data_IF_299543304920
#
_entry.id   IF_299543304920
#
_cell.length_a   1.000
_cell.length_b   1.000
_cell.length_c   1.000
_cell.angle_alpha   90.00
_cell.angle_beta   90.00
_cell.angle_gamma   90.00
#
_symmetry.space_group_name_H-M   'P 1'
#
loop_
_entity.id
_entity.type
_entity.pdbx_description
1 polymer ?
#
# COMPACT_ATOMS: atom_id res chain seq x y z
N UNK A 1 24.94 43.77 -3.18
CA UNK A 1 23.30 42.16 -2.66
C UNK A 1 24.01 41.87 -2.22
N UNK A 2 24.72 41.62 -1.28
CA UNK A 2 24.85 40.05 -0.41
C UNK A 2 23.66 39.02 -0.73
N UNK A 3 23.86 37.97 -1.38
CA UNK A 3 22.80 36.76 -1.00
C UNK A 3 23.29 35.97 0.08
N UNK A 4 23.51 36.75 1.87
CA UNK A 4 23.72 35.56 2.78
C UNK A 4 22.81 34.49 2.52
N UNK A 5 23.10 33.12 2.15
CA UNK A 5 22.51 31.68 1.99
C UNK A 5 22.42 30.93 3.56
N UNK A 6 21.08 31.36 4.21
CA UNK A 6 21.06 30.48 5.40
C UNK A 6 20.69 29.52 4.98
N UNK A 7 21.94 28.28 5.59
CA UNK A 7 21.36 26.98 5.43
C UNK A 7 20.82 26.56 6.29
N UNK A 8 19.64 25.57 6.41
CA UNK A 8 18.66 24.96 7.19
C UNK A 8 19.60 24.54 8.17
N UNK A 9 19.52 24.55 9.56
CA UNK A 9 20.21 23.63 10.26
C UNK A 9 19.78 22.27 10.62
N UNK A 10 20.66 21.41 10.24
CA UNK A 10 20.46 19.61 10.76
C UNK A 10 20.06 19.72 12.06
N UNK A 11 19.03 18.85 12.04
CA UNK A 11 18.10 18.50 13.50
C UNK A 11 19.08 17.50 13.89
N UNK A 12 20.18 17.07 13.49
CA UNK A 12 21.19 15.88 14.20
C UNK A 12 21.63 16.77 15.28
N UNK A 13 21.43 17.81 15.79
CA UNK A 13 22.33 18.62 17.05
C UNK A 13 22.04 18.37 18.34
N UNK A 14 21.34 17.82 18.82
CA UNK A 14 21.31 17.53 20.27
C UNK A 14 22.31 17.76 21.08
N UNK A 15 23.67 17.53 20.43
CA UNK A 15 24.94 17.74 21.56
C UNK A 15 25.37 19.63 21.67
N UNK A 16 24.24 19.92 20.84
CA UNK A 16 24.77 21.83 21.10
C UNK A 16 24.07 22.65 21.78
N UNK A 17 23.27 22.00 22.64
CA UNK A 17 22.64 22.35 23.72
C UNK A 17 23.45 23.14 24.75
N UNK A 18 23.04 24.67 25.09
CA UNK A 18 24.25 25.60 25.94
C UNK A 18 24.09 25.03 27.04
N UNK A 19 25.21 25.03 27.82
CA UNK A 19 25.86 24.29 29.43
C UNK A 19 25.34 25.83 30.67
N UNK A 20 24.80 26.74 30.21
CA UNK A 20 24.39 28.02 30.96
C UNK A 20 23.48 27.82 31.80
N UNK A 21 22.90 27.01 32.12
CA UNK A 21 21.37 26.76 32.86
C UNK A 21 21.57 26.50 34.44
N UNK A 22 22.51 26.95 35.10
CA UNK A 22 22.74 26.23 36.46
C UNK A 22 22.44 27.01 37.06
N UNK A 23 22.09 28.12 37.49
CA UNK A 23 21.73 28.43 38.93
C UNK A 23 19.80 28.91 38.83
N UNK A 24 19.14 27.49 39.68
CA UNK A 24 18.07 27.57 40.23
C UNK A 24 18.41 27.18 41.83
N UNK A 25 18.66 27.31 42.68
CA UNK A 25 17.76 27.23 44.63
C UNK A 25 18.01 26.25 44.92
N UNK A 26 18.70 25.86 46.52
CA UNK A 26 19.00 24.72 47.14
C UNK A 26 17.88 24.35 47.89
N UNK A 27 16.90 24.05 47.19
CA UNK A 27 15.37 23.26 47.35
C UNK A 27 15.30 22.21 46.45
N UNK A 28 16.40 22.07 45.22
CA UNK A 28 15.82 20.93 44.54
C UNK A 28 17.09 20.81 44.29
N UNK A 29 18.33 20.44 45.10
CA UNK A 29 19.73 19.99 44.44
C UNK A 29 19.85 18.80 44.26
N UNK A 30 18.74 17.95 44.32
CA UNK A 30 18.49 16.67 43.65
C UNK A 30 18.09 16.25 42.69
N UNK A 31 17.84 17.15 41.73
CA UNK A 31 17.36 17.32 40.12
C UNK A 31 18.73 17.60 39.73
N UNK A 32 18.96 16.35 38.16
CA UNK A 32 20.13 16.63 37.28
C UNK A 32 19.49 17.86 36.37
N UNK A 33 20.77 18.78 36.24
CA UNK A 33 20.16 20.00 35.20
C UNK A 33 19.69 19.69 34.37
N UNK A 34 18.62 20.14 33.67
CA UNK A 34 17.67 20.45 32.64
C UNK A 34 18.56 20.12 31.41
N UNK A 35 20.00 19.93 31.06
CA UNK A 35 21.06 19.80 30.39
C UNK A 35 21.30 18.17 30.43
N UNK A 36 21.57 17.63 31.84
CA UNK A 36 21.46 16.62 31.88
C UNK A 36 20.51 14.98 32.04
N UNK A 37 19.21 15.95 32.11
CA UNK A 37 17.99 15.09 31.55
C UNK A 37 17.85 15.64 29.87
N UNK A 38 18.58 16.35 29.03
CA UNK A 38 18.60 16.27 28.06
C UNK A 38 19.38 14.93 27.61
N UNK A 39 20.26 15.05 27.99
CA UNK A 39 21.40 14.03 27.82
C UNK A 39 21.03 12.79 28.08
N UNK A 40 20.46 12.23 29.30
CA UNK A 40 19.35 11.35 29.50
C UNK A 40 18.42 10.69 28.62
N UNK A 41 17.95 12.13 27.95
CA UNK A 41 16.45 11.64 27.20
C UNK A 41 17.68 11.34 25.14
N UNK A 42 18.50 11.68 25.23
CA UNK A 42 19.08 11.38 23.81
C UNK A 42 19.62 9.95 24.09
N UNK A 43 20.54 10.04 25.51
CA UNK A 43 21.01 8.25 25.14
C UNK A 43 20.33 6.96 25.25
N UNK A 44 18.90 7.44 25.60
CA UNK A 44 17.66 6.26 26.39
C UNK A 44 16.56 6.91 25.51
N UNK A 45 15.81 6.49 24.37
CA UNK A 45 15.25 7.37 23.32
C UNK A 45 13.84 7.31 23.87
N UNK A 46 13.24 6.28 24.75
CA UNK A 46 11.68 5.87 24.90
C UNK A 46 11.51 6.63 26.60
N UNK A 47 11.98 6.27 27.95
CA UNK A 47 11.71 6.52 28.94
C UNK A 47 12.05 7.56 29.93
N UNK A 48 12.14 8.41 30.53
CA UNK A 48 12.66 8.83 31.56
C UNK A 48 12.25 8.49 32.73
N UNK A 49 13.22 7.54 33.96
CA UNK A 49 12.86 6.85 34.66
C UNK A 49 11.59 7.46 35.89
N UNK A 50 10.92 6.85 36.16
CA UNK A 50 9.41 7.31 36.80
C UNK A 50 9.69 8.06 37.85
N UNK A 51 11.12 7.95 38.94
CA UNK A 51 10.99 9.11 39.73
C UNK A 51 11.50 10.29 39.54
N UNK A 52 12.41 10.51 38.39
CA UNK A 52 12.54 11.69 37.37
C UNK A 52 11.34 11.90 37.05
N UNK A 53 10.73 11.46 36.62
CA UNK A 53 9.48 11.74 35.86
C UNK A 53 8.13 12.58 36.61
N UNK A 54 8.27 12.06 38.10
CA UNK A 54 7.12 12.65 38.85
C UNK A 54 7.91 14.04 39.05
N UNK A 55 9.26 13.68 39.63
CA UNK A 55 9.87 15.61 40.21
C UNK A 55 9.56 16.00 38.94
N UNK A 56 9.66 16.06 37.67
CA UNK A 56 9.37 17.06 36.74
C UNK A 56 8.22 17.67 36.41
N UNK A 57 7.15 16.52 36.48
CA UNK A 57 6.37 17.34 36.98
C UNK A 57 5.37 18.21 38.13
N UNK A 58 5.98 17.46 39.37
CA UNK A 58 5.78 18.65 40.46
C UNK A 58 6.49 19.72 40.32
N UNK A 59 8.07 19.87 39.86
CA UNK A 59 8.33 21.42 39.32
C UNK A 59 7.78 21.76 38.11
N UNK A 60 6.70 21.09 37.33
CA UNK A 60 6.36 22.12 36.83
C UNK A 60 4.72 22.34 37.30
N UNK A 61 4.22 21.68 37.77
CA UNK A 61 2.83 21.91 38.24
C UNK A 61 3.02 23.25 39.59
N UNK A 62 4.60 23.54 40.12
CA UNK A 62 4.57 24.06 41.11
C UNK A 62 5.25 25.26 40.24
N UNK A 63 5.58 25.54 39.79
CA UNK A 63 6.21 26.97 38.28
C UNK A 63 4.57 27.48 38.23
N UNK A 64 3.74 26.60 37.34
CA UNK A 64 2.50 26.61 37.03
C UNK A 64 1.44 27.55 38.08
N UNK A 65 1.63 26.95 39.38
CA UNK A 65 0.72 27.30 40.36
C UNK A 65 1.40 28.52 41.31
N UNK A 66 2.50 29.09 40.89
CA UNK A 66 3.19 30.15 41.22
C UNK A 66 2.60 31.48 40.27
N UNK A 67 2.12 31.45 39.52
CA UNK A 67 1.29 32.08 38.45
C UNK A 67 2.18 33.29 37.67
N UNK A 68 3.82 32.65 37.94
CA UNK A 68 5.07 33.59 37.16
C UNK A 68 4.93 33.32 36.28
N UNK A 69 4.87 34.42 35.01
CA UNK A 69 5.29 34.10 33.52
C UNK A 69 5.83 32.99 33.13
N UNK A 70 5.86 32.03 33.04
CA UNK A 70 6.81 31.02 32.33
C UNK A 70 7.27 31.39 31.01
N UNK A 71 8.21 31.34 30.45
CA UNK A 71 8.87 31.45 29.37
C UNK A 71 7.78 30.37 28.32
N UNK A 72 7.05 30.47 27.44
CA UNK A 72 6.70 29.81 26.51
C UNK A 72 7.50 28.43 25.96
N UNK A 73 8.58 28.75 25.93
CA UNK A 73 9.55 27.88 24.93
C UNK A 73 10.22 26.71 26.50
N UNK A 74 9.92 27.33 27.70
CA UNK A 74 10.22 26.45 28.74
C UNK A 74 8.75 25.80 28.75
N UNK A 75 8.03 26.30 28.76
CA UNK A 75 6.51 25.19 29.16
C UNK A 75 7.10 23.91 28.02
N UNK A 76 7.02 24.12 26.64
CA UNK A 76 7.19 23.34 25.80
C UNK A 76 8.16 22.66 26.26
N UNK A 77 9.31 22.65 26.27
CA UNK A 77 10.69 21.73 27.00
C UNK A 77 9.69 20.84 27.78
N UNK A 78 8.97 21.37 29.47
CA UNK A 78 8.72 20.62 29.91
C UNK A 78 7.58 19.57 29.62
N UNK A 79 7.13 20.17 28.34
CA UNK A 79 5.80 19.15 28.09
C UNK A 79 6.60 18.23 27.11
N UNK A 80 7.55 18.36 26.44
CA UNK A 80 8.45 17.29 25.21
C UNK A 80 8.97 16.43 26.46
N UNK A 81 9.69 16.64 27.37
CA UNK A 81 10.03 15.93 28.58
C UNK A 81 9.49 14.81 29.22
N UNK A 82 8.43 15.38 29.72
CA UNK A 82 7.26 15.23 30.47
C UNK A 82 5.84 14.33 29.66
N UNK A 83 6.24 14.24 28.39
CA UNK A 83 5.29 14.07 27.36
C UNK A 83 3.54 14.39 28.01
N UNK A 84 3.27 15.39 28.60
CA UNK A 84 2.27 15.89 29.33
C UNK A 84 2.05 16.85 28.30
N UNK A 85 0.73 17.21 28.26
CA UNK A 85 0.28 18.16 27.41
C UNK A 85 -1.38 18.39 28.83
N UNK A 86 -1.48 19.21 29.99
CA UNK A 86 -2.31 19.77 30.74
C UNK A 86 -2.88 20.67 29.80
N UNK A 87 -2.92 21.21 29.09
CA UNK A 87 -3.70 22.43 28.72
C UNK A 87 -5.65 21.78 28.99
N UNK A 88 -5.95 23.02 29.58
CA UNK A 88 -7.66 22.85 29.78
C UNK A 88 -8.28 23.14 28.56
N UNK A 89 -7.47 23.48 27.26
CA UNK A 89 -9.00 24.13 25.90
C UNK A 89 -7.65 25.20 25.77
N UNK A 90 -8.32 25.95 24.14
CA UNK A 90 -7.44 26.45 23.45
C UNK A 90 -7.14 27.88 24.48
N UNK A 91 -8.26 28.33 25.13
CA UNK A 91 -8.08 29.24 26.18
C UNK A 91 -6.58 29.42 26.88
N UNK A 92 -6.44 28.07 27.16
CA UNK A 92 -4.85 28.39 27.95
C UNK A 92 -3.53 28.09 27.07
N UNK A 93 -3.98 27.91 26.09
CA UNK A 93 -2.73 27.62 25.05
C UNK A 93 -2.36 29.34 24.29
N UNK A 94 -3.38 30.05 24.58
CA UNK A 94 -3.46 31.26 24.43
C UNK A 94 -2.78 32.24 25.52
N UNK A 95 -3.37 31.97 26.91
CA UNK A 95 -2.87 32.63 27.95
C UNK A 95 -1.29 32.18 28.36
N UNK A 96 -1.27 30.94 27.31
CA UNK A 96 0.42 30.57 28.19
C UNK A 96 1.17 31.07 26.80
N UNK A 97 0.70 31.92 25.66
CA UNK A 97 1.13 31.99 24.46
C UNK A 97 2.00 30.92 23.32
N UNK A 98 1.62 29.70 23.55
CA UNK A 98 2.36 28.55 22.84
C UNK A 98 1.84 28.89 21.49
N UNK A 99 1.01 29.32 20.63
CA UNK A 99 0.84 30.13 20.10
C UNK A 99 2.08 30.17 19.12
N UNK A 100 2.68 31.66 19.87
CA UNK A 100 3.93 32.09 19.51
C UNK A 100 4.84 30.79 19.29
N UNK A 101 5.14 29.72 20.05
CA UNK A 101 6.15 28.50 19.44
C UNK A 101 5.88 27.77 18.29
N UNK A 102 4.58 27.49 18.72
CA UNK A 102 3.97 26.88 17.29
C UNK A 102 3.34 27.30 16.69
N UNK A 103 4.06 27.78 16.07
CA UNK A 103 4.03 28.76 14.64
C UNK A 103 3.03 27.76 13.67
N UNK A 104 3.67 27.28 13.22
CA UNK A 104 2.80 26.01 11.79
C UNK A 104 2.23 25.30 12.44
N UNK A 105 1.56 24.62 11.67
CA UNK A 105 1.09 23.12 11.68
C UNK A 105 1.94 22.01 11.43
N UNK A 106 3.03 22.29 11.20
CA UNK A 106 4.01 20.92 10.77
C UNK A 106 4.99 21.27 12.52
N UNK A 107 4.89 22.50 13.17
CA UNK A 107 5.44 22.24 15.17
C UNK A 107 4.16 21.64 15.79
N UNK A 108 3.38 21.55 15.46
CA UNK A 108 2.07 21.21 15.88
C UNK A 108 2.23 19.32 15.94
N UNK A 109 2.09 18.93 14.50
CA UNK A 109 2.25 17.65 14.23
C UNK A 109 3.31 17.03 15.18
N UNK A 110 5.05 18.07 14.81
CA UNK A 110 6.39 17.50 15.33
C UNK A 110 5.93 17.28 16.79
N UNK A 111 5.52 18.62 17.33
CA UNK A 111 5.50 18.52 18.48
C UNK A 111 4.34 16.93 19.03
N UNK A 112 3.16 16.89 19.12
CA UNK A 112 2.35 15.74 18.78
C UNK A 112 2.96 14.55 18.72
N UNK A 113 4.11 14.15 18.18
CA UNK A 113 4.16 12.92 17.62
C UNK A 113 5.78 12.60 18.72
N UNK A 114 6.16 13.89 18.70
CA UNK A 114 7.16 13.72 19.81
C UNK A 114 6.73 13.09 21.19
N UNK A 115 5.52 13.43 21.77
CA UNK A 115 4.58 13.00 23.16
C UNK A 115 4.00 11.91 22.91
N UNK A 116 3.72 11.10 21.75
CA UNK A 116 2.86 10.13 21.57
C UNK A 116 3.07 9.20 22.93
N UNK A 117 2.09 8.24 22.73
CA UNK A 117 2.16 7.42 23.61
C UNK A 117 1.79 5.88 22.78
N UNK A 118 2.43 4.91 22.72
CA UNK A 118 1.48 3.49 22.67
C UNK A 118 2.21 2.19 22.88
N UNK A 119 1.49 1.07 23.27
CA UNK A 119 1.95 0.17 23.87
C UNK A 119 3.07 -0.30 24.36
N UNK A 120 4.25 -0.23 23.31
CA UNK A 120 5.62 -0.13 23.84
C UNK A 120 6.03 0.72 24.87
N UNK A 121 5.31 1.85 25.11
CA UNK A 121 5.76 3.24 25.93
C UNK A 121 4.65 3.71 26.40
N UNK A 122 3.70 3.17 27.08
CA UNK A 122 2.25 3.59 27.46
C UNK A 122 2.77 4.78 28.82
N UNK A 123 1.86 5.17 28.61
CA UNK A 123 1.41 6.78 29.86
C UNK A 123 1.38 5.99 31.40
N UNK A 124 2.36 6.21 32.28
CA UNK A 124 2.61 6.20 33.58
C UNK A 124 1.44 6.51 34.30
N UNK A 125 1.04 5.13 34.74
CA UNK A 125 0.03 4.97 36.11
C UNK A 125 -0.58 6.07 36.47
N UNK A 126 0.16 6.84 37.27
CA UNK A 126 -0.09 8.04 38.31
C UNK A 126 -0.25 8.98 37.36
N UNK A 127 -0.04 9.19 36.37
CA UNK A 127 -0.32 9.90 35.33
C UNK A 127 -1.90 9.90 34.49
N UNK A 128 -1.91 8.79 34.80
CA UNK A 128 -3.51 8.64 34.09
C UNK A 128 -4.25 8.66 35.07
N UNK A 129 -5.70 10.16 34.77
CA UNK A 129 -6.24 10.56 35.55
C UNK A 129 -7.23 9.30 36.06
N UNK A 130 -7.39 9.23 37.47
CA UNK A 130 -8.49 8.61 38.10
C UNK A 130 -9.70 8.15 37.58
N UNK A 131 -10.56 9.22 36.24
CA UNK A 131 -11.42 9.31 36.13
C UNK A 131 -11.40 8.20 35.18
N UNK A 132 -10.16 8.23 34.46
CA UNK A 132 -10.32 7.12 33.10
C UNK A 132 -9.44 5.85 33.49
N UNK A 133 -8.67 5.66 35.18
CA UNK A 133 -8.23 4.41 35.32
C UNK A 133 -9.60 3.80 36.15
N UNK A 134 -10.35 3.99 36.27
CA UNK A 134 -11.41 3.10 36.40
C UNK A 134 -12.81 2.87 35.37
N UNK A 135 -12.15 3.51 34.12
CA UNK A 135 -12.66 2.83 33.02
C UNK A 135 -11.85 1.80 32.17
N UNK A 136 -10.74 1.86 32.50
CA UNK A 136 -9.75 0.82 31.74
C UNK A 136 -9.14 -0.16 32.56
N UNK A 137 -9.99 -0.52 33.90
CA UNK A 137 -9.70 -1.47 35.00
C UNK A 137 -10.76 -2.30 33.98
N UNK A 138 -10.15 -3.61 33.70
CA UNK A 138 -10.97 -4.72 33.43
C UNK A 138 -12.01 -5.01 34.56
N UNK A 139 -12.94 -4.58 34.46
CA UNK A 139 -14.07 -5.29 35.38
C UNK A 139 -13.87 -6.38 34.41
N UNK A 140 -14.19 -8.04 35.34
CA UNK A 140 -14.06 -9.55 35.07
C UNK A 140 -15.20 -9.50 34.32
N UNK A 141 -14.91 -8.79 32.65
CA UNK A 141 -16.31 -9.10 31.82
C UNK A 141 -15.55 -10.85 31.01
N UNK A 142 -15.86 -11.99 31.78
CA UNK A 142 -16.02 -12.90 30.60
C UNK A 142 -16.63 -12.85 29.17
N UNK A 143 -15.55 -12.98 28.22
CA UNK A 143 -15.90 -13.35 27.11
C UNK A 143 -16.98 -12.01 26.46
N UNK A 144 -15.74 -11.04 25.69
CA UNK A 144 -16.03 -10.47 24.76
C UNK A 144 -14.84 -9.12 24.45
N UNK A 145 -14.46 -9.15 22.84
CA UNK A 145 -13.24 -8.38 22.40
C UNK A 145 -12.73 -7.31 22.06
N UNK A 146 -14.39 -6.57 22.92
CA UNK A 146 -15.03 -5.02 22.38
C UNK A 146 -14.40 -3.90 23.31
N UNK A 147 -13.94 -3.96 24.10
CA UNK A 147 -13.39 -2.76 25.07
C UNK A 147 -12.78 -1.90 24.92
N UNK A 148 -11.82 -1.87 24.51
CA UNK A 148 -10.63 -1.13 23.82
C UNK A 148 -11.49 0.43 22.76
N UNK A 149 -11.97 -0.40 22.07
CA UNK A 149 -13.17 -0.03 20.69
C UNK A 149 -14.30 1.18 21.30
N UNK A 150 -14.85 0.25 22.92
CA UNK A 150 -16.03 1.33 23.20
C UNK A 150 -15.70 2.59 23.39
N UNK A 151 -14.66 3.20 23.99
CA UNK A 151 -13.93 4.58 24.31
C UNK A 151 -13.65 5.12 23.12
N UNK A 152 -12.92 4.97 22.02
CA UNK A 152 -12.92 5.19 20.74
C UNK A 152 -14.00 5.28 19.74
N UNK A 153 -15.19 4.21 19.95
CA UNK A 153 -16.25 4.53 19.53
C UNK A 153 -17.49 5.51 19.71
N UNK A 154 -17.36 5.61 21.11
CA UNK A 154 -18.17 6.44 21.64
C UNK A 154 -18.29 7.90 21.27
N UNK A 155 -17.28 8.59 20.59
CA UNK A 155 -17.19 9.77 19.82
C UNK A 155 -18.09 9.50 18.51
N UNK A 156 -18.30 8.72 17.95
CA UNK A 156 -19.60 8.08 16.59
C UNK A 156 -20.81 8.56 16.43
N UNK A 157 -21.53 9.05 17.82
CA UNK A 157 -22.60 9.80 18.18
C UNK A 157 -23.38 10.99 17.95
N UNK A 158 -22.47 11.39 16.29
CA UNK A 158 -23.19 12.31 15.60
C UNK A 158 -23.25 13.89 16.03
N UNK A 159 -22.32 14.23 17.29
CA UNK A 159 -22.74 15.70 18.55
C UNK A 159 -21.53 15.50 19.18
N UNK A 160 -20.32 15.06 18.87
CA UNK A 160 -19.31 15.55 19.73
C UNK A 160 -19.29 16.98 19.49
N UNK A 161 -19.17 17.67 20.78
CA UNK A 161 -19.83 19.04 21.19
C UNK A 161 -18.09 19.40 20.76
N UNK A 162 -18.24 20.44 19.59
CA UNK A 162 -16.85 21.29 19.62
C UNK A 162 -16.01 21.47 20.46
N UNK A 163 -16.44 21.27 22.08
CA UNK A 163 -15.57 21.66 23.03
C UNK A 163 -15.06 20.44 23.76
N UNK A 164 -15.72 19.26 23.44
CA UNK A 164 -14.88 17.68 23.91
C UNK A 164 -13.49 17.38 22.58
N UNK A 165 -14.18 18.15 21.32
CA UNK A 165 -13.34 18.07 20.36
C UNK A 165 -11.50 18.65 21.14
N UNK A 166 -11.85 20.30 21.37
CA UNK A 166 -10.98 21.41 21.67
C UNK A 166 -10.64 20.80 23.17
N UNK A 167 -10.94 20.11 23.85
CA UNK A 167 -10.42 19.48 24.89
C UNK A 167 -9.47 18.41 24.81
N UNK A 168 -9.86 17.50 23.58
CA UNK A 168 -9.11 16.55 22.71
C UNK A 168 -7.69 16.66 22.48
N UNK A 169 -7.52 17.56 21.85
CA UNK A 169 -6.66 18.73 20.89
C UNK A 169 -5.36 18.81 21.87
N UNK A 170 -5.40 19.13 22.42
CA UNK A 170 -4.04 19.44 24.00
C UNK A 170 -4.42 17.87 24.87
N UNK A 171 -4.71 16.81 25.01
CA UNK A 171 -4.69 15.39 25.56
C UNK A 171 -3.12 15.16 25.13
N UNK A 172 -2.62 14.01 25.69
CA UNK A 172 -1.57 13.08 25.39
C UNK A 172 -2.39 12.15 24.67
N UNK A 173 -1.99 12.09 22.86
CA UNK A 173 -2.87 11.43 22.14
C UNK A 173 -2.02 9.93 22.06
N UNK A 174 -2.30 8.88 21.81
CA UNK A 174 -2.37 7.69 21.07
C UNK A 174 -2.01 7.89 19.90
N UNK A 175 -1.32 7.39 18.80
CA UNK A 175 -1.51 7.50 17.57
C UNK A 175 -2.94 7.86 16.71
N UNK A 176 -3.77 6.35 17.11
CA UNK A 176 -4.86 7.07 16.48
C UNK A 176 -5.95 8.17 16.99
N UNK A 177 -5.53 8.57 18.00
CA UNK A 177 -6.44 10.08 18.49
C UNK A 177 -5.82 11.41 17.67
N UNK A 178 -4.84 10.64 17.54
CA UNK A 178 -3.76 12.07 16.43
C UNK A 178 -4.65 12.30 14.96
N UNK A 179 -4.47 10.75 14.67
CA UNK A 179 -4.97 10.29 12.99
C UNK A 179 -6.29 10.92 12.88
N UNK A 180 -7.39 10.85 14.00
CA UNK A 180 -8.82 11.17 13.76
C UNK A 180 -8.85 12.76 13.89
N UNK A 181 -8.45 13.23 15.07
CA UNK A 181 -8.16 14.92 15.13
C UNK A 181 -7.58 15.33 13.43
N UNK A 182 -6.75 14.80 12.91
CA UNK A 182 -5.93 15.32 11.39
C UNK A 182 -7.26 15.37 10.52
N UNK A 183 -7.91 13.69 10.94
CA UNK A 183 -8.78 13.75 9.68
C UNK A 183 -10.27 14.63 9.38
N UNK A 184 -10.61 15.26 10.90
CA UNK A 184 -11.40 15.80 11.42
C UNK A 184 -11.21 17.32 10.72
N UNK A 185 -9.66 17.81 11.40
CA UNK A 185 -9.68 19.39 11.25
C UNK A 185 -8.76 19.75 9.55
N UNK A 186 -7.73 18.55 9.59
CA UNK A 186 -6.80 18.71 7.57
C UNK A 186 -7.64 19.69 6.91
N UNK A 187 -8.73 18.63 6.40
CA UNK A 187 -9.04 19.59 4.87
C UNK A 187 -9.48 21.13 5.03
N UNK A 188 -10.25 21.10 6.27
CA UNK A 188 -10.41 22.41 6.53
C UNK A 188 -8.91 23.86 6.48
N UNK A 189 -8.27 23.12 7.63
CA UNK A 189 -6.69 24.05 7.25
C UNK A 189 -5.85 23.79 6.14
N UNK A 190 -5.68 22.65 5.55
CA UNK A 190 -5.32 22.83 4.12
C UNK A 190 -6.34 23.77 3.06
N UNK A 191 -7.65 23.60 3.03
CA UNK A 191 -8.17 24.43 2.20
C UNK A 191 -8.34 26.42 2.60
N UNK A 192 -8.15 26.58 3.48
CA UNK A 192 -7.48 27.85 4.28
C UNK A 192 -6.24 28.16 3.64
N UNK A 193 -5.40 27.54 3.88
CA UNK A 193 -3.39 27.63 3.45
C UNK A 193 -3.88 28.17 1.67
N UNK A 194 -4.46 27.71 1.28
CA UNK A 194 -4.62 27.24 -0.38
C UNK A 194 -3.49 26.41 -0.98
N UNK A 195 -3.16 25.09 -0.66
CA UNK A 195 -2.53 24.16 -0.79
C UNK A 195 -2.90 23.07 -0.68
N UNK A 196 -3.29 22.25 -1.68
CA UNK A 196 -3.82 21.45 -1.56
C UNK A 196 -2.81 20.10 -1.32
N UNK A 197 -1.67 19.75 -1.63
CA UNK A 197 -1.13 18.90 -0.72
C UNK A 197 -0.30 18.93 0.50
N UNK A 198 -1.08 19.94 1.34
CA UNK A 198 -0.82 20.09 3.18
C UNK A 198 -1.06 19.05 3.53
N UNK A 199 -2.29 18.83 2.90
CA UNK A 199 -3.19 17.86 3.84
C UNK A 199 -2.81 16.26 3.84
N UNK A 200 -2.63 15.67 2.42
CA UNK A 200 -2.17 14.36 2.55
C UNK A 200 -0.52 14.37 2.97
N UNK A 201 0.34 15.33 2.87
CA UNK A 201 1.41 15.41 3.64
C UNK A 201 1.44 14.81 5.09
N UNK A 202 0.22 15.60 5.62
CA UNK A 202 -0.18 15.58 7.12
C UNK A 202 -0.86 13.92 7.21
N UNK A 203 -1.25 13.42 6.52
CA UNK A 203 -1.61 11.63 6.75
C UNK A 203 -0.72 11.14 6.27
N UNK A 204 0.44 10.86 5.54
CA UNK A 204 1.53 10.93 5.64
C UNK A 204 2.24 10.51 7.07
N UNK A 205 2.72 11.96 7.11
CA UNK A 205 3.55 12.34 8.25
C UNK A 205 2.84 10.95 9.88
N UNK A 206 1.50 10.97 9.61
CA UNK A 206 0.87 10.39 10.82
C UNK A 206 0.17 9.07 10.33
N UNK A 207 1.37 8.31 9.09
CA UNK A 207 0.72 6.68 8.67
C UNK A 207 -0.78 6.26 8.14
N UNK A 208 -1.41 7.57 7.75
CA UNK A 208 -2.53 7.22 7.35
C UNK A 208 -2.95 7.52 5.62
N UNK A 209 -1.83 6.18 5.43
CA UNK A 209 -1.33 5.96 3.35
C UNK A 209 -2.72 6.21 3.08
N UNK A 210 -3.62 5.45 3.02
CA UNK A 210 -5.10 5.14 2.26
C UNK A 210 -5.94 6.71 2.15
N UNK A 211 -5.69 6.81 3.35
CA UNK A 211 -6.50 8.40 2.72
C UNK A 211 -5.65 9.33 2.83
N UNK A 212 -4.45 9.33 2.65
CA UNK A 212 -3.48 10.60 2.08
C UNK A 212 -3.32 10.18 0.19
N UNK A 213 -3.53 9.23 -0.17
CA UNK A 213 -4.10 9.15 -1.62
C UNK A 213 -5.54 9.47 -1.87
N UNK A 214 -6.35 8.57 -1.18
CA UNK A 214 -7.87 9.42 -1.60
C UNK A 214 -8.01 11.03 -1.39
N UNK A 215 -7.04 11.33 -0.57
CA UNK A 215 -7.25 13.04 -0.30
C UNK A 215 -6.81 13.88 -1.46
N UNK A 216 -5.86 12.85 -2.34
CA UNK A 216 -5.64 13.74 -3.29
C UNK A 216 -6.21 13.47 -4.98
N UNK A 217 -7.38 12.57 -4.58
CA UNK A 217 -8.74 11.67 -5.15
C UNK A 217 -9.57 12.42 -5.22
N UNK A 218 -10.42 13.29 -6.35
CA UNK A 218 -10.47 13.12 -7.65
C UNK A 218 -9.61 14.33 -8.43
N UNK A 219 -9.07 15.55 -7.26
CA UNK A 219 -8.35 16.56 -8.18
C UNK A 219 -7.56 16.45 -8.48
N UNK A 220 -6.44 15.26 -8.02
CA UNK A 220 -4.99 15.07 -7.99
C UNK A 220 -4.55 13.63 -8.57
N UNK A 221 -5.52 13.14 -10.00
CA UNK A 221 -5.42 12.02 -9.94
C UNK A 221 -3.97 11.18 -10.47
N UNK A 222 -3.19 12.12 -10.56
CA UNK A 222 -1.62 11.76 -11.18
C UNK A 222 -0.84 11.50 -10.09
N UNK A 223 -1.21 12.22 -9.16
CA UNK A 223 -0.15 12.47 -7.85
C UNK A 223 -0.80 11.54 -6.73
N UNK A 224 -2.21 11.25 -6.95
CA UNK A 224 -2.75 10.33 -6.42
C UNK A 224 -2.13 8.51 -6.66
N UNK A 225 -2.36 7.99 -8.14
CA UNK A 225 -1.37 7.50 -8.69
C UNK A 225 0.28 7.15 -8.24
N UNK A 226 0.89 8.13 -8.20
CA UNK A 226 2.32 8.02 -8.02
C UNK A 226 2.67 8.01 -6.37
N UNK A 227 1.66 8.78 -5.58
CA UNK A 227 1.82 8.31 -4.27
C UNK A 227 1.16 7.05 -3.84
N UNK A 228 0.25 6.56 -4.32
CA UNK A 228 -0.27 4.77 -3.62
C UNK A 228 0.66 3.77 -4.37
N UNK A 229 1.09 4.51 -5.77
CA UNK A 229 2.46 3.39 -6.35
C UNK A 229 3.64 3.11 -5.25
N UNK A 230 4.17 4.34 -5.33
CA UNK A 230 5.32 4.04 -3.70
C UNK A 230 5.22 3.84 -2.83
N UNK A 231 4.16 3.81 -1.97
CA UNK A 231 3.65 3.40 -0.80
C UNK A 231 3.30 2.10 -1.02
N UNK A 232 2.99 1.41 -1.82
CA UNK A 232 2.46 0.02 -2.13
C UNK A 232 3.76 -0.84 -2.52
N UNK A 233 5.18 -0.04 -3.37
CA UNK A 233 6.43 -0.49 -3.36
C UNK A 233 6.60 -0.66 -2.31
N UNK A 234 6.78 0.00 -1.20
CA UNK A 234 7.36 -0.16 0.37
C UNK A 234 6.60 -1.22 1.78
N UNK A 235 5.24 -1.62 0.44
CA UNK A 235 4.22 -1.86 1.47
C UNK A 235 3.77 -1.69 2.73
N UNK A 236 3.31 -0.33 2.22
CA UNK A 236 3.07 0.56 3.28
C UNK A 236 1.57 0.50 3.37
N UNK A 237 1.04 0.38 1.72
CA UNK A 237 -0.54 0.09 1.71
C UNK A 237 -1.43 -0.51 1.56
N UNK A 238 -2.10 -0.82 2.41
CA UNK A 238 -2.98 -2.22 2.76
C UNK A 238 -4.16 -2.61 1.83
N UNK A 239 -3.50 -3.58 0.44
CA UNK A 239 -4.20 -3.89 -0.39
C UNK A 239 -5.73 -4.56 -0.51
N UNK A 240 -5.68 -5.37 1.09
CA UNK A 240 -7.01 -5.94 0.97
C UNK A 240 -7.95 -5.34 2.33
N UNK A 241 -8.02 -4.60 3.30
CA UNK A 241 -8.67 -4.33 4.16
C UNK A 241 -10.11 -2.99 3.65
N UNK A 242 -9.74 -2.02 2.86
CA UNK A 242 -10.24 -0.82 3.07
C UNK A 242 -11.30 -0.67 2.34
N UNK A 243 -12.06 -1.50 1.31
CA UNK A 243 -12.91 -1.46 0.37
C UNK A 243 -13.95 -2.08 0.93
N UNK A 244 -13.82 -2.09 2.62
CA UNK A 244 -15.23 -3.11 3.34
C UNK A 244 -15.94 -1.85 4.20
N UNK A 245 -15.45 -0.68 3.89
CA UNK A 245 -16.27 0.97 4.50
C UNK A 245 -16.61 1.48 3.62
N UNK A 246 -15.95 1.85 2.18
CA UNK A 246 -16.36 2.51 1.14
C UNK A 246 -16.47 4.05 1.20
N UNK A 247 -15.11 4.01 2.43
CA UNK A 247 -14.55 5.39 2.60
C UNK A 247 -13.23 5.59 1.55
N UNK A 248 -12.45 5.06 1.21
CA UNK A 248 -11.31 5.09 -0.09
C UNK A 248 -11.82 4.39 -1.09
N UNK A 249 -11.36 4.84 -2.39
CA UNK A 249 -11.36 4.10 -3.30
C UNK A 249 -9.87 3.91 -3.55
N UNK A 250 -9.93 1.92 -3.79
CA UNK A 250 -9.19 1.12 -3.85
C UNK A 250 -8.23 1.58 -5.23
N UNK A 251 -6.56 1.39 -4.71
CA UNK A 251 -5.43 2.31 -5.74
C UNK A 251 -5.96 1.61 -7.02
N UNK A 252 -6.27 0.32 -7.05
CA UNK A 252 -6.27 -0.21 -8.54
C UNK A 252 -7.13 0.06 -8.89
N UNK A 253 -8.75 0.72 -8.63
CA UNK A 253 -9.61 1.40 -9.50
C UNK A 253 -9.42 3.30 -9.68
N UNK A 254 -8.37 3.93 -8.90
CA UNK A 254 -7.71 4.89 -9.52
C UNK A 254 -6.64 4.98 -10.49
N UNK A 255 -5.70 3.86 -10.33
CA UNK A 255 -4.93 3.31 -11.53
C UNK A 255 -5.48 2.94 -12.70
N UNK A 256 -6.45 1.99 -12.79
CA UNK A 256 -7.42 1.88 -13.99
C UNK A 256 -8.16 3.23 -14.37
N UNK A 257 -8.63 4.07 -13.38
CA UNK A 257 -8.86 5.01 -13.97
C UNK A 257 -7.84 6.33 -15.21
N UNK A 258 -6.77 6.58 -14.31
CA UNK A 258 -5.97 6.86 -15.05
C UNK A 258 -5.47 6.48 -16.31
N UNK A 259 -5.48 4.99 -15.82
CA UNK A 259 -4.62 4.22 -17.58
C UNK A 259 -5.09 4.71 -18.48
N UNK A 260 -6.60 4.79 -18.28
CA UNK A 260 -8.17 4.39 -19.36
C UNK A 260 -8.03 5.66 -19.73
N UNK A 261 -7.38 6.67 -18.79
CA UNK A 261 -7.67 8.49 -19.57
C UNK A 261 -6.31 8.25 -20.41
N UNK A 262 -4.98 8.04 -20.45
CA UNK A 262 -4.09 7.81 -20.69
C UNK A 262 -3.48 7.48 -21.89
N UNK A 263 -4.39 5.96 -22.22
CA UNK A 263 -4.57 4.80 -23.24
C UNK A 263 -4.55 5.58 -24.38
N UNK A 264 -5.12 6.31 -25.00
CA UNK A 264 -5.57 7.07 -26.39
C UNK A 264 -4.39 8.02 -26.59
N UNK A 265 -3.76 8.91 -25.75
CA UNK A 265 -2.27 9.20 -25.86
C UNK A 265 -1.14 9.37 -25.78
N UNK A 266 -1.29 8.14 -24.47
CA UNK A 266 -0.13 7.55 -24.51
C UNK A 266 -0.09 6.23 -23.77
N UNK A 267 -0.14 5.39 -24.62
CA UNK A 267 -0.32 3.87 -24.63
C UNK A 267 0.55 3.11 -23.86
N UNK A 268 1.97 3.73 -24.24
CA UNK A 268 3.10 2.86 -23.73
C UNK A 268 3.33 3.06 -21.73
N UNK A 269 2.65 4.24 -21.42
CA UNK A 269 2.34 4.67 -19.84
C UNK A 269 1.58 4.03 -19.35
N UNK A 270 0.34 3.96 -19.98
CA UNK A 270 -0.65 3.20 -19.62
C UNK A 270 -0.43 1.28 -19.04
N UNK A 271 0.64 1.32 -19.95
CA UNK A 271 1.17 -0.58 -19.58
C UNK A 271 1.80 -0.56 -18.58
N UNK A 272 2.58 0.34 -18.32
CA UNK A 272 3.40 0.65 -16.95
C UNK A 272 2.90 0.80 -15.81
N UNK A 273 1.35 1.74 -15.94
CA UNK A 273 0.73 1.68 -14.68
C UNK A 273 -0.22 0.32 -14.24
N UNK A 274 -0.76 -0.39 -15.41
CA UNK A 274 -1.54 -1.40 -15.28
C UNK A 274 0.05 -2.47 -15.11
N UNK A 275 1.03 -3.03 -15.17
CA UNK A 275 1.89 -3.41 -15.03
C UNK A 275 2.70 -3.11 -13.71
N UNK A 276 2.68 -1.69 -13.09
CA UNK A 276 3.04 -1.81 -11.64
C UNK A 276 1.89 -2.41 -10.70
N UNK A 277 0.78 -2.74 -11.11
CA UNK A 277 -0.70 -3.26 -10.28
C UNK A 277 -0.49 -4.48 -10.37
N UNK A 278 0.58 -4.76 -11.05
CA UNK A 278 0.91 -6.52 -10.57
C UNK A 278 1.21 -6.94 -9.63
N UNK A 279 1.22 -7.74 -8.72
CA UNK A 279 2.10 -7.99 -7.73
C UNK A 279 3.21 -9.01 -7.46
N UNK A 280 3.08 -9.53 -8.56
CA UNK A 280 4.79 -10.39 -9.29
C UNK A 280 5.76 -9.36 -9.64
N UNK A 281 5.31 -7.88 -9.79
CA UNK A 281 6.00 -6.82 -9.75
C UNK A 281 6.63 -5.68 -8.80
N UNK A 282 5.32 -5.59 -7.77
CA UNK A 282 5.77 -4.65 -6.98
C UNK A 282 6.39 -5.25 -5.14
N UNK A 283 6.26 -6.93 -5.57
CA UNK A 283 6.83 -7.92 -4.77
C UNK A 283 7.96 -7.91 -4.68
N UNK A 284 9.40 -7.34 -5.09
CA UNK A 284 10.91 -7.70 -4.51
C UNK A 284 10.79 -7.69 -2.90
N UNK A 285 10.54 -6.77 -2.03
CA UNK A 285 10.58 -6.91 -0.73
C UNK A 285 9.58 -8.07 -0.07
N UNK A 286 8.68 -8.08 -0.24
CA UNK A 286 7.45 -9.39 0.29
C UNK A 286 7.96 -10.80 -0.34
N UNK A 287 8.46 -10.82 -1.41
CA UNK A 287 8.87 -12.32 -2.08
C UNK A 287 10.41 -12.39 -1.46
N UNK A 288 11.62 -11.64 -1.04
CA UNK A 288 12.22 -11.57 -0.12
C UNK A 288 12.11 -12.03 1.16
N UNK A 289 11.09 -11.61 1.60
CA UNK A 289 10.18 -11.84 3.43
C UNK A 289 9.86 -13.48 3.23
N UNK A 290 9.31 -13.86 2.09
CA UNK A 290 8.97 -14.99 2.09
C UNK A 290 9.63 -16.00 1.86
N UNK A 291 10.81 -15.46 0.80
CA UNK A 291 11.89 -16.50 0.72
C UNK A 291 12.48 -16.47 1.99
N UNK A 292 13.10 -15.76 3.14
CA UNK A 292 14.00 -15.81 4.43
C UNK A 292 13.03 -16.49 5.36
N UNK A 293 11.82 -16.34 5.64
CA UNK A 293 10.43 -17.41 6.13
C UNK A 293 10.90 -18.78 5.71
N UNK A 294 10.81 -19.06 4.07
CA UNK A 294 10.98 -20.50 3.53
C UNK A 294 12.47 -21.34 3.99
N UNK A 295 13.40 -20.21 3.86
CA UNK A 295 14.90 -20.65 4.35
C UNK A 295 14.71 -20.84 5.68
N UNK A 296 14.02 -20.03 6.92
CA UNK A 296 13.91 -20.29 8.15
C UNK A 296 13.29 -21.78 8.85
N UNK A 297 11.87 -21.75 7.64
CA UNK A 297 11.05 -23.06 7.84
C UNK A 297 11.98 -24.36 7.34
N UNK A 298 12.98 -23.90 6.28
CA UNK A 298 14.14 -25.24 5.69
C UNK A 298 14.80 -25.42 6.99
N UNK A 299 15.37 -24.59 7.46
CA UNK A 299 16.41 -24.57 8.65
C UNK A 299 15.99 -25.36 10.23
N UNK A 300 14.86 -25.32 10.11
CA UNK A 300 14.04 -25.50 11.27
C UNK A 300 13.88 -27.06 10.89
N UNK A 301 13.18 -27.63 10.17
CA UNK A 301 12.89 -28.77 9.85
C UNK A 301 14.01 -29.83 9.64
N UNK A 302 15.39 -28.77 8.85
CA UNK A 302 16.39 -29.66 9.25
C UNK A 302 17.36 -30.12 10.10
N UNK A 303 17.25 -28.92 11.25
CA UNK A 303 17.75 -28.71 12.52
C UNK A 303 17.09 -30.02 13.34
N UNK A 304 15.57 -30.07 13.57
CA UNK A 304 14.74 -31.27 13.41
C UNK A 304 14.76 -32.40 13.58
N UNK A 305 15.16 -33.09 11.73
CA UNK A 305 15.48 -33.82 11.78
C UNK A 305 16.98 -34.79 12.01
N UNK A 306 17.84 -33.92 12.19
CA UNK A 306 18.99 -34.22 12.59
C UNK A 306 19.10 -34.07 13.88
N UNK A 307 18.09 -33.42 14.68
CA UNK A 307 18.42 -34.01 16.46
C UNK A 307 17.07 -35.17 16.32
N UNK A 308 16.46 -35.56 15.31
CA UNK A 308 16.15 -36.98 15.45
C UNK A 308 16.85 -37.94 15.42
N UNK A 309 17.56 -38.01 14.60
CA UNK A 309 18.81 -38.93 14.03
C UNK A 309 19.71 -38.55 15.49
N UNK A 310 20.15 -37.55 15.79
CA UNK A 310 21.34 -37.59 17.17
C UNK A 310 20.05 -38.39 18.20
N UNK A 311 18.97 -38.20 18.43
CA UNK A 311 18.52 -38.93 19.79
C UNK A 311 18.19 -40.05 19.56
N UNK A 312 18.91 -40.96 18.64
CA UNK A 312 19.32 -42.31 18.88
C UNK A 312 18.06 -43.00 19.65
N UNK A 313 17.05 -43.52 19.24
CA UNK A 313 16.44 -44.58 20.10
C UNK A 313 16.73 -45.67 19.14
N UNK A 314 17.55 -46.35 20.16
CA UNK A 314 18.09 -47.58 19.88
C UNK A 314 17.10 -48.48 19.39
N UNK A 315 17.03 -48.69 17.78
CA UNK A 315 16.17 -49.70 17.49
C UNK A 315 17.60 -50.35 16.82
N UNK A 316 17.01 -51.70 17.62
CA UNK A 316 17.85 -52.86 16.99
C UNK A 316 17.89 -52.85 15.39
N UNK A 317 18.58 -53.23 15.43
CA UNK A 317 19.46 -53.16 13.67
C UNK A 317 19.31 -55.17 13.48
N UNK A 318 18.04 -55.63 12.94
CA UNK A 318 18.47 -56.53 12.12
C UNK A 318 17.67 -56.86 11.08
N UNK A 319 17.61 -57.41 10.06
CA UNK A 319 17.40 -57.53 9.00
C UNK A 319 17.13 -56.15 7.80
N UNK A 320 17.52 -56.35 6.81
CA UNK A 320 17.41 -56.43 5.42
C UNK A 320 17.67 -55.68 4.45
N UNK A 321 18.66 -55.28 3.51
CA UNK A 321 18.25 -54.89 2.14
C UNK A 321 17.87 -55.27 1.03
N UNK A 322 16.82 -54.14 0.62
CA UNK A 322 15.66 -54.68 -0.58
C UNK A 322 15.91 -53.64 -1.48
N UNK A 323 16.71 -53.82 -2.62
CA UNK A 323 16.71 -52.62 -3.53
C UNK A 323 15.58 -52.65 -4.30
N UNK A 324 15.09 -51.85 -4.52
CA UNK A 324 13.26 -51.17 -5.72
C UNK A 324 13.48 -50.75 -6.72
N UNK A 325 13.81 -51.54 -7.91
CA UNK A 325 13.89 -51.41 -8.87
C UNK A 325 12.55 -50.54 -9.49
N UNK A 326 12.42 -49.16 -9.91
CA UNK A 326 11.27 -48.62 -10.68
C UNK A 326 10.94 -48.98 -12.07
N UNK A 327 10.10 -50.26 -12.67
CA UNK A 327 10.31 -50.69 -13.87
C UNK A 327 8.72 -49.32 -14.40
N UNK A 328 9.26 -48.62 -15.66
CA UNK A 328 8.11 -47.79 -16.61
C UNK A 328 8.08 -48.98 -17.33
N UNK A 329 5.70 -48.41 -17.42
CA UNK A 329 4.76 -48.90 -18.07
C UNK A 329 4.31 -48.20 -18.97
N UNK A 330 4.76 -48.26 -20.25
CA UNK A 330 3.73 -47.63 -21.51
C UNK A 330 2.51 -48.04 -21.55
N UNK A 331 1.64 -47.06 -21.05
CA UNK A 331 0.09 -47.74 -21.94
C UNK A 331 -0.29 -46.91 -22.94
N UNK A 332 -0.41 -47.90 -24.60
CA UNK A 332 -1.16 -47.16 -25.24
C UNK A 332 -2.90 -47.23 -25.44
N UNK A 333 -3.07 -46.04 -25.63
CA UNK A 333 -4.95 -46.19 -25.70
C UNK A 333 -5.39 -45.65 -27.04
N UNK A 334 -5.50 -46.12 -28.11
CA UNK A 334 -6.42 -46.20 -29.55
C UNK A 334 -7.33 -45.44 -28.61
N UNK A 335 -8.36 -44.83 -29.42
CA UNK A 335 -9.49 -43.90 -29.26
C UNK A 335 -10.13 -43.18 -30.48
N UNK A 336 -11.45 -44.45 -31.26
CA UNK A 336 -11.81 -43.63 -32.06
C UNK A 336 -12.91 -42.60 -32.01
N UNK A 337 -13.44 -41.99 -33.14
CA UNK A 337 -14.74 -41.15 -33.05
C UNK A 337 -15.79 -40.79 -32.11
N UNK A 338 -15.78 -39.35 -32.24
CA UNK A 338 -17.24 -38.38 -33.27
C UNK A 338 -17.28 -37.48 -32.73
N UNK A 339 -17.77 -36.92 -34.06
CA UNK A 339 -17.38 -35.28 -33.93
C UNK A 339 -18.94 -34.55 -33.84
N UNK A 340 -19.38 -33.77 -32.53
CA UNK A 340 -20.36 -33.35 -32.35
C UNK A 340 -19.48 -31.72 -32.32
N UNK A 341 -19.94 -30.68 -33.33
CA UNK A 341 -18.95 -29.20 -33.17
C UNK A 341 -19.81 -28.03 -32.19
N UNK A 342 -20.08 -28.70 -31.05
CA UNK A 342 -20.11 -27.52 -30.06
C UNK A 342 -18.79 -27.16 -29.77
N UNK A 343 -18.20 -25.71 -30.05
CA UNK A 343 -17.17 -25.40 -30.02
C UNK A 343 -16.47 -25.18 -28.76
N UNK A 344 -16.14 -26.07 -28.02
CA UNK A 344 -15.42 -26.04 -26.55
C UNK A 344 -14.22 -25.66 -26.77
N UNK A 345 -14.27 -24.31 -26.73
CA UNK A 345 -13.08 -23.45 -26.45
C UNK A 345 -12.54 -23.73 -25.37
N UNK A 346 -12.92 -24.39 -24.26
CA UNK A 346 -12.62 -24.87 -22.78
C UNK A 346 -12.33 -26.43 -22.86
N UNK A 347 -12.26 -27.06 -23.75
CA UNK A 347 -11.61 -28.73 -23.63
C UNK A 347 -10.25 -28.25 -24.26
N UNK A 348 -10.05 -27.87 -25.21
CA UNK A 348 -8.55 -27.63 -25.52
C UNK A 348 -7.54 -26.86 -24.91
N UNK A 349 -8.02 -26.18 -23.86
CA UNK A 349 -7.39 -25.62 -22.81
C UNK A 349 -7.33 -25.93 -21.55
N UNK A 350 -7.89 -27.04 -21.29
CA UNK A 350 -7.90 -28.00 -19.78
C UNK A 350 -6.66 -28.92 -20.23
N UNK A 351 -6.30 -29.47 -21.17
CA UNK A 351 -5.51 -30.43 -21.56
C UNK A 351 -3.90 -30.00 -21.78
N UNK A 352 -3.34 -28.76 -21.82
CA UNK A 352 -2.30 -27.68 -22.14
C UNK A 352 -1.60 -27.47 -20.70
N UNK A 353 -2.27 -27.21 -19.43
CA UNK A 353 -1.41 -26.57 -18.79
C UNK A 353 -2.60 -26.17 -17.38
N UNK A 354 -1.86 -26.80 -16.63
CA UNK A 354 -3.05 -26.80 -15.08
C UNK A 354 -2.47 -25.07 -14.56
N UNK A 355 -2.40 -24.01 -15.56
CA UNK A 355 -2.17 -22.59 -15.79
C UNK A 355 -3.25 -21.81 -14.92
N UNK A 356 -4.56 -22.27 -14.94
CA UNK A 356 -5.78 -21.69 -14.10
C UNK A 356 -5.09 -21.68 -12.88
N UNK A 357 -3.94 -21.91 -11.77
CA UNK A 357 -3.37 -21.85 -11.24
C UNK A 357 -2.15 -20.98 -10.75
N UNK A 358 -1.68 -20.94 -12.25
CA UNK A 358 -0.71 -19.78 -12.50
C UNK A 358 -1.31 -18.16 -12.76
N UNK A 359 -2.27 -18.15 -13.49
CA UNK A 359 -2.49 -17.06 -13.56
C UNK A 359 -4.05 -17.01 -13.38
N UNK A 360 -4.05 -15.91 -11.94
CA UNK A 360 -4.82 -15.58 -11.41
C UNK A 360 -4.86 -13.73 -12.35
N UNK A 361 -5.61 -13.95 -13.08
CA UNK A 361 -5.36 -12.54 -14.18
C UNK A 361 -5.70 -11.54 -13.03
N UNK A 362 -4.84 -10.56 -12.75
CA UNK A 362 -5.07 -9.51 -11.84
C UNK A 362 -5.91 -8.73 -12.18
N UNK A 363 -6.34 -7.45 -11.62
CA UNK A 363 -7.22 -6.26 -12.14
C UNK A 363 -6.96 -6.08 -13.40
N UNK A 364 -5.21 -5.54 -13.35
CA UNK A 364 -4.58 -4.52 -13.62
C UNK A 364 -4.33 -5.62 -15.58
N UNK A 365 -4.17 -6.77 -15.51
CA UNK A 365 -4.50 -7.73 -16.94
C UNK A 365 -6.05 -7.53 -17.63
N UNK A 366 -7.04 -7.89 -16.59
CA UNK A 366 -8.51 -7.40 -17.29
C UNK A 366 -8.67 -6.12 -17.88
N UNK A 367 -8.18 -5.05 -17.41
CA UNK A 367 -8.13 -3.76 -17.70
C UNK A 367 -7.43 -3.69 -19.23
N UNK A 368 -6.18 -4.84 -19.22
CA UNK A 368 -5.66 -4.36 -20.30
C UNK A 368 -5.85 -4.95 -21.53
N UNK A 369 -7.02 -6.44 -21.50
CA UNK A 369 -7.80 -7.01 -22.18
C UNK A 369 -8.84 -6.35 -22.87
N UNK A 370 -9.53 -5.35 -22.05
CA UNK A 370 -10.34 -4.44 -22.10
C UNK A 370 -9.40 -2.96 -23.07
N UNK A 371 -8.75 -2.65 -22.68
CA UNK A 371 -8.46 -2.08 -23.80
C UNK A 371 -7.62 -2.76 -25.20
N UNK A 372 -7.16 -3.52 -24.97
CA UNK A 372 -6.59 -4.30 -26.29
C UNK A 372 -7.78 -5.14 -27.19
N UNK A 373 -9.26 -5.11 -26.54
CA UNK A 373 -10.44 -5.53 -27.45
C UNK A 373 -11.16 -4.12 -27.89
N UNK A 374 -11.68 -2.80 -27.08
CA UNK A 374 -12.30 -1.99 -27.49
C UNK A 374 -11.51 -0.86 -27.66
N UNK A 375 -10.54 -0.49 -27.44
CA UNK A 375 -10.48 1.78 -27.87
C UNK A 375 -9.36 2.22 -28.37
N UNK A 376 -8.52 0.64 -29.41
CA UNK A 376 -7.28 1.00 -30.33
C UNK A 376 -7.13 1.27 -31.19
N UNK A 377 -6.15 2.01 -32.22
CA UNK A 377 -6.27 1.40 -33.38
C UNK A 377 -5.35 0.16 -33.57
N UNK A 378 -5.23 -0.24 -34.56
CA UNK A 378 -4.43 -1.39 -34.79
C UNK A 378 -3.02 -1.08 -34.40
N UNK A 379 -2.31 0.12 -34.18
CA UNK A 379 -0.87 0.46 -33.55
C UNK A 379 -1.10 -0.03 -32.36
N UNK A 380 -2.13 0.19 -31.45
CA UNK A 380 -2.05 -0.10 -30.09
C UNK A 380 -1.70 -1.72 -29.87
N UNK A 381 -2.33 -2.12 -30.20
CA UNK A 381 -2.05 -3.54 -30.34
C UNK A 381 -0.58 -3.91 -31.00
N UNK A 382 -0.36 -3.18 -31.96
CA UNK A 382 1.11 -4.10 -32.65
C UNK A 382 2.04 -3.35 -31.33
N UNK A 383 1.74 -2.40 -30.99
CA UNK A 383 2.54 -1.78 -29.49
C UNK A 383 2.59 -2.62 -28.19
N UNK A 384 1.51 -3.13 -27.83
CA UNK A 384 1.29 -3.77 -26.62
C UNK A 384 2.08 -5.56 -26.99
N UNK A 385 1.09 -6.48 -27.84
CA UNK A 385 1.52 -7.22 -28.18
C UNK A 385 2.70 -8.11 -29.64
N UNK A 386 3.18 -6.72 -30.60
CA UNK A 386 3.56 -6.72 -31.42
C UNK A 386 3.32 -6.81 -32.88
N UNK A 387 3.85 -7.09 -34.01
CA UNK A 387 3.52 -6.78 -35.26
C UNK A 387 3.20 -7.71 -35.62
N UNK A 388 2.21 -8.16 -36.80
CA UNK A 388 2.13 -8.97 -37.86
C UNK A 388 2.63 -8.28 -39.14
N UNK A 389 3.82 -8.67 -39.63
CA UNK A 389 4.39 -8.55 -41.29
C UNK A 389 4.10 -9.26 -42.33
N UNK A 390 3.23 -8.77 -43.28
CA UNK A 390 3.40 -9.25 -44.43
C UNK A 390 4.22 -10.36 -44.89
N UNK A 391 5.14 -10.37 -44.67
CA UNK A 391 6.65 -11.45 -44.59
C UNK A 391 6.45 -12.21 -43.80
N UNK A 392 5.33 -13.00 -43.15
CA UNK A 392 5.35 -13.67 -42.34
C UNK A 392 6.29 -14.21 -41.15
N UNK A 393 6.06 -13.22 -40.65
CA UNK A 393 7.20 -12.91 -39.34
C UNK A 393 6.09 -12.41 -38.04
N UNK A 394 5.45 -12.98 -37.70
CA UNK A 394 4.87 -12.54 -36.09
C UNK A 394 5.78 -12.04 -35.37
N UNK A 395 6.14 -10.95 -35.35
CA UNK A 395 7.20 -10.45 -34.27
C UNK A 395 6.28 -9.96 -33.21
N UNK A 396 6.15 -10.64 -32.14
CA UNK A 396 6.00 -10.99 -31.00
C UNK A 396 7.34 -10.20 -30.27
N UNK A 397 6.60 -8.89 -30.36
CA UNK A 397 7.79 -7.80 -29.45
C UNK A 397 7.49 -6.59 -29.06
N UNK A 398 5.88 -7.12 -28.23
CA UNK A 398 5.25 -5.67 -27.55
C UNK A 398 5.58 -5.63 -26.80
N UNK A 399 5.33 -4.77 -25.76
CA UNK A 399 5.72 -4.62 -24.24
C UNK A 399 5.05 -5.75 -23.58
N UNK A 400 4.19 -6.51 -23.49
CA UNK A 400 3.81 -7.60 -22.50
C UNK A 400 4.64 -8.43 -23.38
N UNK A 401 4.79 -8.85 -24.25
CA UNK A 401 6.12 -9.92 -24.54
C UNK A 401 7.37 -9.81 -24.01
N UNK A 402 7.58 -8.04 -23.79
CA UNK A 402 9.31 -7.82 -23.47
C UNK A 402 9.34 -7.67 -21.82
N UNK A 403 8.05 -7.90 -21.11
CA UNK A 403 7.94 -7.50 -19.41
C UNK A 403 7.60 -8.92 -19.04
N UNK A 404 6.78 -9.34 -19.86
CA UNK A 404 5.89 -10.69 -19.40
C UNK A 404 6.43 -11.84 -19.38
N UNK A 405 7.04 -12.01 -20.90
CA UNK A 405 7.72 -13.17 -21.77
C UNK A 405 6.23 -14.10 -22.69
N UNK A 406 6.45 -14.66 -23.56
CA UNK A 406 6.00 -15.47 -24.75
C UNK A 406 4.15 -15.99 -23.80
N UNK A 407 4.66 -16.92 -23.01
CA UNK A 407 3.51 -17.25 -22.47
C UNK A 407 1.93 -16.21 -22.27
N UNK A 408 2.95 -15.57 -21.39
CA UNK A 408 1.91 -14.79 -20.72
C UNK A 408 1.24 -13.41 -21.53
N UNK A 409 1.93 -13.22 -22.69
CA UNK A 409 1.40 -12.25 -24.07
C UNK A 409 0.55 -13.10 -24.88
N UNK A 410 1.12 -14.80 -25.36
CA UNK A 410 -0.08 -15.10 -25.59
C UNK A 410 -1.46 -15.43 -24.91
N UNK A 411 -1.54 -15.76 -23.53
CA UNK A 411 -2.81 -15.72 -22.69
C UNK A 411 -3.78 -14.77 -22.80
N UNK A 412 -2.99 -13.39 -22.63
CA UNK A 412 -3.34 -12.22 -22.71
C UNK A 412 -4.32 -11.62 -24.19
N UNK A 413 -3.63 -11.94 -25.08
CA UNK A 413 -4.09 -11.97 -26.72
C UNK A 413 -4.78 -13.32 -27.03
N UNK A 414 -5.23 -14.10 -26.05
CA UNK A 414 -6.37 -15.20 -26.45
C UNK A 414 -7.40 -14.92 -25.89
N UNK A 415 -7.07 -14.09 -24.62
CA UNK A 415 -8.34 -13.70 -23.80
C UNK A 415 -8.91 -12.68 -24.47
N UNK A 416 -8.45 -11.54 -24.87
CA UNK A 416 -8.47 -10.33 -25.77
C UNK A 416 -9.32 -10.33 -26.93
N UNK A 417 -8.92 -11.41 -27.56
CA UNK A 417 -9.41 -11.98 -28.53
C UNK A 417 -11.28 -12.49 -28.28
N UNK A 418 -11.39 -12.90 -27.33
CA UNK A 418 -12.66 -13.63 -26.97
C UNK A 418 -13.46 -12.95 -26.35
N UNK A 419 -12.75 -11.88 -25.69
CA UNK A 419 -13.63 -9.98 -25.52
C UNK A 419 -13.82 -9.40 -26.29
N UNK A 420 -13.43 -9.36 -27.73
CA UNK A 420 -13.40 -8.82 -28.57
C UNK A 420 -14.51 -8.93 -30.08
N UNK A 421 -14.75 -10.50 -29.76
CA UNK A 421 -15.43 -11.44 -30.60
C UNK A 421 -16.54 -11.03 -30.06
N UNK A 422 -16.60 -11.31 -28.80
CA UNK A 422 -17.86 -10.93 -27.97
C UNK A 422 -18.92 -9.23 -28.20
N UNK A 423 -17.83 -8.68 -28.48
CA UNK A 423 -18.49 -6.64 -28.57
C UNK A 423 -18.36 -6.68 -30.21
N UNK A 424 -18.11 -7.95 -30.83
CA UNK A 424 -18.34 -7.89 -32.45
C UNK A 424 -17.52 -7.48 -33.23
N UNK A 425 -16.17 -7.13 -32.48
CA UNK A 425 -15.03 -6.66 -33.40
C UNK A 425 -14.24 -7.69 -34.06
N UNK A 426 -15.00 -8.52 -34.34
CA UNK A 426 -14.15 -10.12 -35.32
C UNK A 426 -12.95 -9.75 -36.15
N UNK A 427 -12.72 -8.09 -36.92
CA UNK A 427 -10.94 -7.92 -37.58
C UNK A 427 -10.07 -8.23 -36.40
N UNK A 428 -10.51 -7.79 -35.37
CA UNK A 428 -9.59 -7.25 -34.82
C UNK A 428 -8.93 -8.76 -33.57
N UNK A 429 -10.56 -9.63 -33.55
CA UNK A 429 -10.04 -11.44 -32.63
C UNK A 429 -9.33 -11.85 -33.55
N UNK A 430 -9.37 -12.31 -34.70
CA UNK A 430 -8.62 -12.48 -35.77
C UNK A 430 -6.90 -12.25 -35.77
N UNK A 431 -6.79 -11.01 -35.29
CA UNK A 431 -5.32 -9.90 -35.20
C UNK A 431 -4.98 -10.64 -34.19
N UNK A 432 -5.39 -10.98 -32.82
CA UNK A 432 -5.17 -11.50 -31.57
C UNK A 432 -5.22 -12.70 -31.47
N UNK A 433 -5.65 -13.26 -32.28
CA UNK A 433 -5.91 -15.04 -32.62
C UNK A 433 -4.39 -15.54 -33.23
N UNK A 434 -4.20 -14.54 -34.09
CA UNK A 434 -3.08 -14.51 -35.22
C UNK A 434 -1.83 -14.19 -33.75
N UNK A 435 -1.92 -12.98 -32.96
CA UNK A 435 -0.50 -12.93 -32.17
C UNK A 435 -0.52 -13.92 -30.98
N UNK A 436 -1.57 -14.66 -30.74
CA UNK A 436 -1.44 -15.57 -29.65
C UNK A 436 -0.99 -16.95 -30.51
N UNK A 437 -0.54 -17.01 -31.76
CA UNK A 437 -0.23 -18.07 -32.04
C UNK A 437 -1.51 -19.50 -32.52
N UNK A 438 -2.87 -18.53 -32.25
CA UNK A 438 -4.07 -19.53 -32.57
C UNK A 438 -4.38 -19.35 -34.04
N UNK A 439 -3.19 -20.23 -34.90
CA UNK A 439 -3.42 -20.15 -36.43
C UNK A 439 -5.07 -20.59 -36.87
N UNK A 440 -5.11 -21.66 -36.64
CA UNK A 440 -6.67 -22.57 -36.74
C UNK A 440 -7.31 -21.91 -36.48
N UNK A 441 -8.13 -21.24 -35.18
CA UNK A 441 -9.07 -20.52 -34.95
C UNK A 441 -9.17 -19.36 -35.63
N UNK A 442 -8.14 -18.87 -35.74
CA UNK A 442 -8.09 -17.22 -36.74
C UNK A 442 -8.76 -17.44 -37.78
N UNK A 443 -8.15 -18.50 -38.71
CA UNK A 443 -8.52 -19.19 -39.92
C UNK A 443 -9.77 -19.59 -39.97
N UNK A 444 -10.48 -19.64 -39.32
CA UNK A 444 -11.98 -20.65 -39.19
C UNK A 444 -12.37 -19.44 -38.51
N UNK A 445 -12.47 -18.11 -37.94
CA UNK A 445 -12.80 -17.05 -37.87
C UNK A 445 -13.07 -15.95 -39.00
N UNK A 446 -12.06 -16.14 -39.87
CA UNK A 446 -11.99 -15.45 -41.07
C UNK A 446 -12.44 -15.71 -42.35
N UNK A 447 -12.59 -16.75 -42.44
CA UNK A 447 -14.06 -18.03 -42.89
C UNK A 447 -15.15 -17.57 -43.13
N UNK A 448 -15.28 -17.39 -41.83
CA UNK A 448 -16.74 -17.43 -41.10
C UNK A 448 -16.95 -15.87 -41.98
N UNK A 449 -16.33 -14.99 -41.45
CA UNK A 449 -16.43 -13.51 -41.90
C UNK A 449 -16.00 -13.03 -43.39
N UNK A 450 -15.36 -13.95 -44.00
CA UNK A 450 -15.42 -13.80 -45.55
C UNK A 450 -16.57 -14.58 -46.00
N UNK A 451 -17.32 -15.34 -45.81
CA UNK A 451 -18.67 -16.26 -45.71
C UNK A 451 -20.02 -15.11 -45.76
N UNK A 452 -19.71 -14.45 -44.68
CA UNK A 452 -20.27 -13.25 -44.93
C UNK A 452 -20.80 -11.69 -45.40
N UNK A 453 -19.44 -11.96 -46.24
CA UNK A 453 -19.33 -10.65 -46.62
C UNK A 453 -19.03 -10.74 -48.53
N UNK A 454 -19.09 -12.25 -49.06
CA UNK A 454 -19.24 -12.70 -50.33
C UNK A 454 -19.76 -11.52 -51.15
N UNK A 455 -21.63 -11.46 -50.61
CA UNK A 455 -22.56 -10.91 -51.54
C UNK A 455 -21.93 -9.41 -51.63
N UNK A 456 -21.20 -8.45 -51.00
CA UNK A 456 -21.04 -7.21 -50.62
C UNK A 456 -20.30 -6.56 -52.07
N UNK A 457 -20.16 -5.34 -52.42
CA UNK A 457 -19.47 -4.90 -53.26
C UNK A 457 -17.94 -5.39 -53.43
N UNK A 458 -17.35 -5.39 -54.56
CA UNK A 458 -15.83 -5.69 -54.05
C UNK A 458 -14.82 -4.57 -53.54
N UNK A 459 -15.46 -3.08 -53.90
CA UNK A 459 -14.70 -1.71 -52.54
C UNK A 459 -15.55 -1.26 -51.22
N UNK A 460 -16.19 -2.54 -50.82
CA UNK A 460 -16.59 -2.41 -49.42
C UNK A 460 -14.51 -2.37 -48.53
N UNK A 461 -15.34 -1.22 -47.55
CA UNK A 461 -13.47 -1.12 -46.84
C UNK A 461 -13.44 -2.40 -45.76
N UNK A 462 -14.37 -3.00 -45.11
CA UNK A 462 -14.02 -4.22 -44.64
C UNK A 462 -13.49 -5.09 -45.75
N UNK A 463 -14.06 -5.77 -46.67
CA UNK A 463 -13.16 -6.84 -47.86
C UNK A 463 -12.11 -6.52 -47.67
N UNK A 464 -11.61 -5.26 -47.58
CA UNK A 464 -10.15 -4.78 -48.10
C UNK A 464 -9.21 -5.43 -46.65
N UNK A 465 -9.75 -4.91 -45.57
CA UNK A 465 -9.37 -5.63 -44.30
C UNK A 465 -9.10 -7.03 -44.16
N UNK A 466 -10.31 -7.47 -44.58
CA UNK A 466 -10.19 -8.92 -44.06
C UNK A 466 -9.15 -9.58 -45.52
N UNK A 467 -8.92 -9.52 -46.55
CA UNK A 467 -8.07 -9.25 -47.61
C UNK A 467 -6.70 -9.66 -46.61
N UNK A 468 -6.73 -8.40 -45.95
CA UNK A 468 -5.07 -8.34 -45.45
C UNK A 468 -4.76 -9.09 -44.64
N UNK A 469 -5.90 -9.15 -43.77
CA UNK A 469 -6.16 -10.33 -42.67
C UNK A 469 -5.45 -11.68 -43.37
N UNK A 470 -6.50 -12.21 -44.37
CA UNK A 470 -6.51 -13.00 -45.38
C UNK A 470 -4.66 -13.22 -45.26
N UNK A 471 -4.35 -12.28 -46.03
CA UNK A 471 -2.46 -12.61 -46.75
C UNK A 471 -1.77 -12.50 -45.14
N UNK A 472 -2.09 -12.07 -43.84
CA UNK A 472 -1.45 -12.06 -43.02
C UNK A 472 -1.68 -13.51 -42.35
N UNK A 473 -2.23 -14.31 -42.72
CA UNK A 473 -2.50 -15.47 -42.24
C UNK A 473 -2.64 -16.63 -43.22
N UNK A 474 -2.39 -17.10 -44.21
CA UNK A 474 -1.68 -18.20 -45.37
C UNK A 474 -0.53 -18.16 -45.61
N UNK A 475 0.32 -17.07 -45.13
CA UNK A 475 1.97 -17.09 -45.27
C UNK A 475 2.21 -16.71 -43.85
#
# INVERSE_FOLDING_TARGET
MDTTTITAADPSHIDNINPNVTSIGNKYSSIPSAMVLVDMYANRPMRLPDHIWKKLNDIYLYKRKQRKRMDPFEIIIYWLLNRTNECAGDAEVDRLRISAVMETIEDFIWFKLSILFDDLNPLPEWLVPRSRARSLLPHEQKDSNDSISSLLHASNAGTTSKAALARNRYMPCSLPALQELIVDEGPSIAKQSNNPFLYPLWLLQTQQFELAVNSLWPDHPLEAVHLGLGLRYYGLLNVLQDSVQGKVAPLEDIVQTVALHLSPSFPAYCFWYLQMLDDQYMAPYYRQKNEEKKKHKRKHKHRSSLQALESGMDVDADAGIVDIDVVNVDVDADMDADLDLDLDLESEIGKELDTNKYVQMNKGCQVLMDILAQTSPISTVSLYLGTVNINDVVRVNGLIYQCSGDIRARTVAKQAAKVAFAQGNEERAILLLILAGAYQKAAELLLKLLGGHLNQKANHPRKRVIVDLTKKLIF
#
